data_IF_879070294668
#
_entry.id   IF_879070294668
#
_cell.length_a   1.000
_cell.length_b   1.000
_cell.length_c   1.000
_cell.angle_alpha   90.00
_cell.angle_beta   90.00
_cell.angle_gamma   90.00
#
_symmetry.space_group_name_H-M   'P 1'
#
loop_
_entity.id
_entity.type
_entity.pdbx_description
1 polymer ?
#
# COMPACT_ATOMS: atom_id res chain seq x y z
N UNK A 1 -45.88 56.69 -15.41
CA UNK A 1 -46.52 55.53 -15.67
C UNK A 1 -45.85 54.59 -16.79
N UNK A 2 -45.68 53.67 -17.11
CA UNK A 2 -45.20 52.28 -16.13
C UNK A 2 -45.34 51.32 -16.71
N UNK A 3 -44.20 50.64 -16.66
CA UNK A 3 -43.75 49.60 -17.88
C UNK A 3 -42.21 49.04 -17.53
N UNK A 4 -41.39 49.52 -17.48
CA UNK A 4 -39.70 49.25 -17.17
C UNK A 4 -39.48 48.95 -15.82
N UNK A 5 -40.18 49.25 -14.58
CA UNK A 5 -39.78 48.90 -13.33
C UNK A 5 -39.98 48.10 -12.60
N UNK A 6 -40.78 47.45 -12.89
CA UNK A 6 -40.88 45.75 -12.43
C UNK A 6 -40.06 44.54 -13.25
N UNK A 7 -39.05 44.95 -13.33
CA UNK A 7 -38.21 43.82 -14.45
C UNK A 7 -36.82 44.09 -13.33
N UNK A 8 -36.58 45.35 -13.07
CA UNK A 8 -35.25 45.81 -12.54
C UNK A 8 -35.00 45.16 -10.83
N UNK A 9 -36.12 44.91 -10.32
CA UNK A 9 -36.34 44.61 -9.55
C UNK A 9 -36.02 42.48 -8.67
N UNK A 10 -36.45 42.44 -10.11
CA UNK A 10 -36.50 40.13 -10.09
C UNK A 10 -34.73 40.11 -10.51
N UNK A 11 -34.21 41.23 -11.16
CA UNK A 11 -32.63 40.56 -11.31
C UNK A 11 -31.68 40.68 -10.31
N UNK A 12 -31.58 41.51 -9.34
CA UNK A 12 -30.67 42.07 -8.09
C UNK A 12 -31.16 41.18 -7.03
N UNK A 13 -32.16 40.59 -6.82
CA UNK A 13 -32.09 39.52 -5.53
C UNK A 13 -31.53 38.10 -6.32
N UNK A 14 -31.89 37.87 -7.09
CA UNK A 14 -30.91 36.25 -8.02
C UNK A 14 -29.19 36.43 -7.58
N UNK A 15 -28.55 37.50 -7.33
CA UNK A 15 -27.54 37.77 -7.49
C UNK A 15 -26.54 37.92 -5.82
N UNK A 16 -27.39 37.54 -5.08
CA UNK A 16 -26.92 37.48 -3.94
C UNK A 16 -27.45 36.67 -2.77
N UNK A 17 -27.55 35.46 -3.69
CA UNK A 17 -27.61 34.03 -2.53
C UNK A 17 -26.94 33.23 -3.38
N UNK A 18 -26.19 33.14 -4.57
CA UNK A 18 -24.87 32.77 -5.04
C UNK A 18 -23.73 32.73 -5.16
N UNK A 19 -23.40 33.77 -3.85
CA UNK A 19 -22.07 33.92 -3.79
C UNK A 19 -21.46 33.68 -1.81
N UNK A 20 -22.34 32.46 -1.28
CA UNK A 20 -21.96 31.75 -0.31
C UNK A 20 -21.47 30.22 -0.30
N UNK A 21 -21.78 29.74 -1.61
CA UNK A 21 -21.65 28.33 -2.40
C UNK A 21 -20.54 28.15 -3.06
N UNK A 22 -19.95 29.20 -3.00
CA UNK A 22 -18.06 29.02 -3.94
C UNK A 22 -17.39 29.15 -3.00
N UNK A 23 -16.86 27.91 -2.14
CA UNK A 23 -15.27 28.23 -1.09
C UNK A 23 -15.85 26.96 -0.06
N UNK A 24 -15.99 25.86 -1.12
CA UNK A 24 -15.42 24.70 -0.91
C UNK A 24 -15.52 23.36 -1.78
N UNK A 25 -14.94 23.64 -2.74
CA UNK A 25 -13.73 22.68 -3.48
C UNK A 25 -12.60 23.39 -3.66
N UNK A 26 -12.07 23.31 -2.18
CA UNK A 26 -10.92 23.14 -1.80
C UNK A 26 -10.63 22.44 -0.68
N UNK A 27 -11.41 21.53 -0.34
CA UNK A 27 -11.20 20.47 1.02
C UNK A 27 -10.07 19.30 0.03
N UNK A 28 -8.82 19.99 0.66
CA UNK A 28 -7.83 18.73 0.38
C UNK A 28 -8.03 17.88 1.80
N UNK A 29 -8.01 16.86 2.11
CA UNK A 29 -8.11 16.27 2.95
C UNK A 29 -7.17 16.55 3.85
N UNK A 30 -6.96 17.26 4.98
CA UNK A 30 -6.25 18.48 5.91
C UNK A 30 -6.96 17.62 6.93
N UNK A 31 -6.82 15.57 6.99
CA UNK A 31 -7.60 15.01 8.38
C UNK A 31 -6.95 13.64 8.66
N UNK A 32 -5.77 13.72 7.87
CA UNK A 32 -4.73 12.53 8.89
C UNK A 32 -3.43 12.85 8.57
N UNK A 33 -2.82 13.68 9.65
CA UNK A 33 -1.19 13.86 9.69
C UNK A 33 -0.87 14.16 11.01
N UNK A 34 -1.91 14.40 11.85
CA UNK A 34 -1.23 14.62 13.03
C UNK A 34 -1.33 13.60 13.85
N UNK A 35 -2.42 12.70 13.64
CA UNK A 35 -1.73 11.32 14.36
C UNK A 35 -1.15 10.28 13.97
N UNK A 36 -1.05 10.63 12.20
CA UNK A 36 0.00 9.70 11.77
C UNK A 36 1.26 9.77 12.14
N UNK A 37 1.68 11.56 11.98
CA UNK A 37 3.36 11.88 12.75
C UNK A 37 3.31 11.26 14.34
N UNK A 38 2.33 11.63 14.89
CA UNK A 38 2.86 10.78 16.49
C UNK A 38 2.74 9.55 16.15
N UNK A 39 1.78 8.84 15.91
CA UNK A 39 2.02 7.41 15.62
C UNK A 39 3.46 7.00 15.17
N UNK A 40 4.28 7.46 14.14
CA UNK A 40 5.56 7.62 13.94
C UNK A 40 6.72 7.88 15.02
N UNK A 41 6.21 8.91 15.73
CA UNK A 41 7.03 9.21 16.98
C UNK A 41 7.24 8.33 18.04
N UNK A 42 5.77 8.11 18.08
CA UNK A 42 5.52 7.39 19.47
C UNK A 42 5.99 5.49 18.99
N UNK A 43 5.61 4.62 17.65
CA UNK A 43 6.40 3.55 17.67
C UNK A 43 7.53 3.70 17.49
N UNK A 44 8.60 4.95 17.19
CA UNK A 44 10.23 4.89 17.01
C UNK A 44 10.73 4.80 18.36
N UNK A 45 9.70 6.00 19.51
CA UNK A 45 10.15 5.61 21.13
C UNK A 45 9.69 4.76 21.78
N UNK A 46 8.91 4.13 21.80
CA UNK A 46 8.69 2.75 22.70
C UNK A 46 8.65 1.63 22.38
N UNK A 47 9.66 0.65 22.72
CA UNK A 47 8.89 -0.73 21.94
C UNK A 47 7.17 -0.94 22.52
N UNK A 48 6.51 -1.22 21.21
CA UNK A 48 5.47 -1.90 21.50
C UNK A 48 4.82 -2.92 22.43
N UNK A 49 4.51 -2.48 23.39
CA UNK A 49 3.96 -3.78 24.65
C UNK A 49 3.57 -4.69 24.12
N UNK A 50 3.58 -5.33 24.88
CA UNK A 50 3.76 -7.24 24.58
C UNK A 50 2.46 -7.10 23.58
N UNK A 51 1.30 -6.70 24.19
CA UNK A 51 -0.55 -6.39 23.24
C UNK A 51 -0.13 -5.95 21.64
N UNK A 52 -0.02 -5.01 22.02
CA UNK A 52 0.68 -4.08 20.51
C UNK A 52 1.42 -4.87 19.50
N UNK A 53 2.49 -5.21 19.85
CA UNK A 53 3.43 -6.06 19.34
C UNK A 53 2.46 -7.23 18.89
N UNK A 54 1.88 -7.90 19.48
CA UNK A 54 0.98 -9.37 19.03
C UNK A 54 0.22 -9.36 18.14
N UNK A 55 -0.20 -7.85 18.33
CA UNK A 55 -1.14 -7.32 17.31
C UNK A 55 -1.15 -7.35 15.60
N UNK A 56 -0.09 -5.94 15.57
CA UNK A 56 1.19 -6.19 14.54
C UNK A 56 1.44 -7.65 13.93
N UNK A 57 2.10 -8.39 15.17
CA UNK A 57 2.40 -10.04 14.28
C UNK A 57 0.88 -10.41 13.59
N UNK A 58 0.38 -10.83 14.16
CA UNK A 58 -1.40 -11.04 13.71
C UNK A 58 -1.77 -10.23 12.88
N UNK A 59 -1.58 -9.06 12.44
CA UNK A 59 -1.79 -8.36 11.49
C UNK A 59 -0.73 -8.77 9.88
N UNK A 60 0.42 -8.63 9.47
CA UNK A 60 0.82 -9.24 9.59
C UNK A 60 1.44 -10.21 8.50
N UNK A 61 0.66 -11.60 9.93
CA UNK A 61 0.96 -12.49 9.43
C UNK A 61 -0.74 -12.69 8.74
N UNK A 62 -1.80 -12.10 8.79
CA UNK A 62 -3.15 -12.35 8.11
C UNK A 62 -2.76 -11.75 7.25
N UNK A 63 -2.26 -10.64 6.76
CA UNK A 63 -1.60 -9.52 5.47
C UNK A 63 -0.66 -11.10 4.30
N UNK A 64 0.09 -11.79 5.03
CA UNK A 64 1.17 -12.83 4.52
C UNK A 64 0.62 -13.82 3.92
N UNK A 65 -1.20 -13.94 4.51
CA UNK A 65 -1.85 -15.08 4.76
C UNK A 65 -2.95 -15.08 2.80
N UNK A 66 -3.54 -13.68 3.25
CA UNK A 66 -4.11 -12.92 2.12
C UNK A 66 -3.30 -13.19 0.96
N UNK A 67 -2.10 -12.31 0.67
CA UNK A 67 -0.99 -12.00 -0.35
C UNK A 67 -0.89 -13.59 -0.83
N UNK A 68 -0.43 -14.39 0.19
CA UNK A 68 -0.06 -15.97 -1.09
C UNK A 68 -1.23 -16.65 -1.38
N UNK A 69 -2.35 -16.06 -1.29
CA UNK A 69 -3.97 -16.79 -2.03
C UNK A 69 -3.78 -15.63 -3.16
N UNK A 70 -3.90 -14.45 -2.71
CA UNK A 70 -3.85 -13.32 -3.80
C UNK A 70 -2.89 -13.63 -5.19
N UNK A 71 -1.71 -13.91 -4.66
CA UNK A 71 -0.65 -14.44 -5.66
C UNK A 71 -1.14 -15.78 -6.82
N UNK A 72 -0.94 -16.72 -5.84
CA UNK A 72 -1.94 -17.99 -6.49
C UNK A 72 -2.87 -17.54 -7.72
N UNK A 73 -4.01 -16.63 -7.14
CA UNK A 73 -4.81 -16.20 -7.76
C UNK A 73 -4.39 -15.18 -9.05
N UNK A 74 -3.82 -14.43 -9.30
CA UNK A 74 -3.63 -13.74 -10.42
C UNK A 74 -2.25 -14.47 -11.36
N UNK A 75 -1.73 -15.16 -10.41
CA UNK A 75 -0.62 -16.44 -11.84
C UNK A 75 -1.30 -17.33 -12.37
N UNK A 76 -2.76 -17.78 -11.70
CA UNK A 76 -3.42 -18.57 -11.87
C UNK A 76 -4.19 -17.86 -13.49
N UNK A 77 -4.53 -16.15 -13.11
CA UNK A 77 -5.41 -15.95 -14.59
C UNK A 77 -4.29 -15.64 -15.16
N UNK A 78 -3.25 -15.19 -14.91
CA UNK A 78 -2.46 -14.92 -16.25
C UNK A 78 -1.82 -15.91 -16.74
N UNK A 79 -1.81 -17.05 -16.73
CA UNK A 79 -1.49 -18.32 -17.15
C UNK A 79 -2.39 -18.83 -17.89
N UNK A 80 -3.47 -19.05 -17.18
CA UNK A 80 -5.00 -19.43 -18.42
C UNK A 80 -4.99 -18.41 -19.16
N UNK A 81 -4.27 -17.33 -19.53
CA UNK A 81 -4.69 -16.07 -20.39
C UNK A 81 -6.03 -15.03 -20.15
N UNK A 82 -6.25 -15.76 -18.96
CA UNK A 82 -8.05 -14.57 -18.59
C UNK A 82 -8.08 -13.20 -18.47
N UNK A 83 -7.80 -13.05 -19.62
CA UNK A 83 -7.46 -10.88 -20.06
C UNK A 83 -8.72 -10.55 -18.67
N UNK A 84 -9.91 -10.46 -18.60
CA UNK A 84 -10.66 -10.00 -18.19
C UNK A 84 -10.70 -9.99 -16.49
N UNK A 85 -10.23 -11.47 -16.39
CA UNK A 85 -9.98 -11.88 -14.55
C UNK A 85 -8.93 -11.13 -14.48
N UNK A 86 -7.69 -11.01 -14.81
CA UNK A 86 -6.64 -10.36 -15.05
C UNK A 86 -6.39 -9.33 -14.31
N UNK A 87 -7.49 -8.04 -15.36
CA UNK A 87 -8.10 -7.24 -15.04
C UNK A 87 -8.59 -6.74 -13.74
N UNK A 88 -9.51 -7.37 -13.78
CA UNK A 88 -10.19 -6.84 -12.43
C UNK A 88 -9.99 -7.38 -11.20
N UNK A 89 -8.81 -8.24 -10.84
CA UNK A 89 -8.29 -8.90 -10.06
C UNK A 89 -7.31 -8.00 -9.34
N UNK A 90 -6.42 -7.51 -10.96
CA UNK A 90 -5.16 -6.47 -10.68
C UNK A 90 -5.91 -5.42 -10.33
N UNK A 91 -7.17 -4.84 -10.99
CA UNK A 91 -7.31 -3.78 -9.63
C UNK A 91 -7.51 -3.86 -8.00
N UNK A 92 -8.83 -5.07 -7.93
CA UNK A 92 -8.79 -5.52 -6.69
C UNK A 92 -7.46 -4.91 -5.92
N UNK A 93 -6.00 -6.18 -6.49
CA UNK A 93 -4.82 -6.25 -5.51
C UNK A 93 -4.36 -4.82 -5.51
N UNK A 94 -4.14 -3.95 -6.31
CA UNK A 94 -3.51 -2.07 -6.47
C UNK A 94 -4.43 -1.97 -5.16
N UNK A 95 -5.83 -1.94 -5.07
CA UNK A 95 -6.69 -1.39 -3.88
C UNK A 95 -5.87 -1.83 -2.68
N UNK A 96 -6.53 -3.19 -2.34
CA UNK A 96 -5.78 -3.84 -1.11
C UNK A 96 -4.50 -3.50 -0.75
N UNK A 97 -3.41 -3.25 -1.70
CA UNK A 97 -2.47 -3.58 -1.07
C UNK A 97 -2.07 -2.09 -0.81
N UNK A 98 -2.34 -1.14 -1.65
CA UNK A 98 -2.21 0.10 -1.06
C UNK A 98 -3.29 0.69 0.14
N UNK A 99 -4.40 0.67 0.18
CA UNK A 99 -4.93 0.08 1.43
C UNK A 99 -4.60 -0.28 2.74
N UNK A 100 -4.22 -1.53 3.18
CA UNK A 100 -3.94 -2.24 4.22
C UNK A 100 -2.63 -2.82 4.15
N UNK A 101 -1.49 -2.81 3.06
CA UNK A 101 -0.71 -3.49 3.32
C UNK A 101 0.47 -2.67 3.16
N UNK A 102 0.95 -1.09 2.11
CA UNK A 102 1.62 -0.52 2.10
C UNK A 102 1.32 0.54 3.73
N UNK A 103 0.52 0.88 4.55
CA UNK A 103 0.33 1.54 5.57
C UNK A 103 1.09 0.63 6.69
N UNK A 104 0.55 -0.89 6.79
CA UNK A 104 1.21 -1.89 7.61
C UNK A 104 2.90 -1.61 7.59
N UNK A 105 3.25 -1.60 6.75
CA UNK A 105 4.95 -1.89 5.96
C UNK A 105 5.49 -0.33 6.44
N UNK A 106 4.87 0.68 6.12
CA UNK A 106 5.53 2.41 6.01
C UNK A 106 6.68 2.68 7.22
N UNK A 107 6.25 2.10 8.19
CA UNK A 107 6.73 2.38 9.52
C UNK A 107 8.43 1.43 9.26
N UNK A 108 9.67 1.73 9.77
CA UNK A 108 10.83 1.51 9.83
C UNK A 108 11.25 0.04 10.90
N UNK A 109 10.63 0.80 12.04
CA UNK A 109 10.92 -0.52 13.36
C UNK A 109 10.76 -1.80 13.00
N UNK A 110 9.65 -2.29 12.45
CA UNK A 110 9.25 -3.72 12.51
C UNK A 110 10.53 -3.91 11.59
N UNK A 111 10.74 -3.74 10.69
CA UNK A 111 11.86 -4.36 9.93
C UNK A 111 13.85 -4.16 10.98
N UNK A 112 13.27 -4.00 12.00
CA UNK A 112 14.91 -3.87 12.77
C UNK A 112 14.11 -4.54 13.97
N UNK A 113 12.69 -5.01 14.31
CA UNK A 113 12.67 -5.90 15.56
C UNK A 113 12.42 -7.48 15.07
N UNK A 114 12.98 -8.23 16.49
CA UNK A 114 13.69 -9.62 15.69
C UNK A 114 12.40 -10.38 15.36
N UNK A 115 11.32 -10.35 16.65
CA UNK A 115 10.22 -10.98 15.91
C UNK A 115 9.38 -10.30 14.87
N UNK A 116 9.57 -9.47 13.87
CA UNK A 116 9.04 -8.96 12.59
C UNK A 116 9.71 -8.98 11.56
N UNK A 117 10.88 -8.90 11.48
CA UNK A 117 12.19 -8.32 10.64
C UNK A 117 11.92 -9.62 9.42
N UNK A 118 11.66 -10.64 9.84
CA UNK A 118 11.72 -11.89 8.86
C UNK A 118 10.42 -12.11 8.67
N UNK A 119 9.24 -11.53 8.77
CA UNK A 119 7.84 -11.08 8.59
C UNK A 119 7.41 -10.12 7.74
N UNK A 120 7.84 -8.97 8.11
CA UNK A 120 7.88 -7.62 6.99
C UNK A 120 8.76 -7.96 5.77
N UNK A 121 10.15 -8.74 5.64
CA UNK A 121 10.93 -9.65 4.57
C UNK A 121 9.82 -9.97 4.09
N UNK A 122 9.40 -10.76 4.42
CA UNK A 122 8.14 -12.23 3.45
C UNK A 122 7.28 -11.18 2.74
N UNK A 123 6.98 -10.41 3.57
CA UNK A 123 5.44 -9.26 3.12
C UNK A 123 5.84 -8.81 1.81
N UNK A 124 7.47 -8.34 2.03
CA UNK A 124 7.72 -7.57 0.90
C UNK A 124 8.00 -7.84 -0.66
N UNK A 125 8.62 -9.39 -0.08
CA UNK A 125 9.05 -10.21 -1.43
C UNK A 125 7.90 -10.38 -2.00
N UNK A 126 6.96 -11.03 -1.18
CA UNK A 126 5.77 -11.65 -2.09
C UNK A 126 4.96 -10.24 -2.72
N UNK A 127 4.83 -9.30 -2.52
CA UNK A 127 4.72 -8.24 -2.79
C UNK A 127 5.38 -7.58 -4.05
N UNK A 128 6.21 -7.71 -4.15
CA UNK A 128 7.22 -7.79 -4.95
C UNK A 128 6.95 -8.90 -6.16
N UNK A 129 6.57 -9.82 -5.97
CA UNK A 129 6.40 -10.97 -6.44
C UNK A 129 5.25 -10.96 -7.40
N UNK A 130 3.80 -10.36 -6.70
CA UNK A 130 2.40 -9.84 -7.13
C UNK A 130 3.04 -8.53 -8.07
N UNK A 131 3.61 -7.65 -7.89
CA UNK A 131 4.08 -6.88 -8.93
C UNK A 131 4.33 -7.25 -10.46
N UNK A 132 5.72 -8.52 -10.24
CA UNK A 132 6.22 -9.20 -11.63
C UNK A 132 4.56 -9.61 -11.84
N UNK A 133 3.89 -10.48 -11.30
CA UNK A 133 2.88 -11.21 -12.42
C UNK A 133 1.85 -9.79 -12.75
N UNK A 134 1.75 -8.62 -12.47
CA UNK A 134 1.20 -8.02 -12.65
C UNK A 134 1.52 -6.95 -13.61
N UNK A 135 3.14 -7.39 -14.27
CA UNK A 135 4.14 -6.61 -15.00
C UNK A 135 4.20 -4.74 -14.98
N UNK A 136 4.66 -4.78 -13.38
CA UNK A 136 5.14 -3.20 -12.93
C UNK A 136 6.13 -3.14 -12.57
N UNK A 137 6.85 -3.85 -13.24
CA UNK A 137 8.57 -3.29 -13.12
C UNK A 137 8.65 -1.98 -12.30
N UNK A 138 8.15 -1.17 -12.11
CA UNK A 138 8.70 0.21 -11.45
C UNK A 138 7.99 0.16 -9.95
N UNK A 139 6.96 -0.63 -9.63
CA UNK A 139 7.03 -1.01 -8.14
C UNK A 139 7.68 -2.36 -7.73
N UNK A 140 8.00 -2.82 -8.88
CA UNK A 140 9.13 -4.32 -8.26
C UNK A 140 10.38 -3.48 -7.95
N UNK A 141 10.97 -2.73 -8.87
CA UNK A 141 11.95 -1.90 -8.17
C UNK A 141 12.33 -1.10 -6.89
N UNK A 142 11.03 -0.60 -7.11
CA UNK A 142 10.77 0.15 -5.64
C UNK A 142 10.74 -0.69 -4.43
N UNK A 143 9.92 -1.89 -4.23
CA UNK A 143 10.09 -2.49 -3.32
C UNK A 143 11.65 -3.13 -3.32
N UNK A 144 12.26 -3.68 -3.68
CA UNK A 144 13.52 -4.19 -4.05
C UNK A 144 14.78 -3.30 -3.37
N UNK A 145 14.32 -1.83 -3.82
CA UNK A 145 15.39 -0.88 -3.23
C UNK A 145 15.20 -0.69 -1.59
N UNK A 146 13.86 -0.75 -1.25
CA UNK A 146 13.33 -0.45 0.16
C UNK A 146 13.38 -1.46 0.90
N UNK A 147 13.87 -2.94 0.14
CA UNK A 147 14.20 -4.12 1.10
C UNK A 147 15.61 -3.96 1.14
N UNK A 148 16.75 -3.34 -0.01
CA UNK A 148 18.21 -3.49 0.24
C UNK A 148 18.26 -2.34 1.07
N UNK A 149 17.87 -1.32 1.02
CA UNK A 149 17.82 -0.10 2.05
C UNK A 149 17.27 -0.52 3.94
N UNK A 150 16.61 -0.93 4.31
CA UNK A 150 15.76 -1.71 5.23
C UNK A 150 16.53 -2.38 5.67
N UNK A 151 17.40 -3.59 5.20
CA UNK A 151 17.11 -4.55 5.40
C UNK A 151 19.62 -4.98 5.42
N UNK A 152 19.79 -3.29 5.06
CA UNK A 152 21.27 -3.50 4.87
C UNK A 152 22.24 -4.03 5.87
N UNK A 153 23.39 -5.11 5.27
CA UNK A 153 23.78 -5.90 6.49
C UNK A 153 23.31 -6.91 7.18
N UNK A 154 21.53 -7.42 6.80
CA UNK A 154 20.86 -8.62 6.75
C UNK A 154 20.72 -9.60 6.06
N UNK A 155 21.05 -9.78 4.76
CA UNK A 155 20.94 -10.22 3.49
C UNK A 155 20.65 -11.88 3.81
N UNK A 156 21.74 -12.30 4.84
CA UNK A 156 21.71 -13.32 5.60
C UNK A 156 21.02 -14.00 6.10
N UNK A 157 19.18 -12.83 5.94
CA UNK A 157 18.70 -13.43 7.32
C UNK A 157 17.58 -14.30 6.88
N UNK A 158 17.28 -15.51 7.44
CA UNK A 158 16.10 -16.18 6.48
C UNK A 158 14.91 -15.83 6.41
N UNK A 159 14.38 -16.11 5.16
CA UNK A 159 13.13 -15.44 4.45
C UNK A 159 12.18 -17.27 4.14
N UNK A 160 10.81 -16.85 4.47
CA UNK A 160 9.77 -17.85 3.83
C UNK A 160 9.66 -17.17 2.50
N UNK A 161 9.84 -18.04 1.00
CA UNK A 161 9.50 -17.47 -0.20
C UNK A 161 7.72 -18.09 -0.09
N UNK A 162 7.18 -17.65 -1.11
CA UNK A 162 5.71 -17.58 -1.49
C UNK A 162 5.87 -18.68 -1.98
N UNK A 163 6.89 -19.44 -2.70
CA UNK A 163 7.06 -20.58 -2.75
C UNK A 163 6.91 -22.19 -1.68
N UNK A 164 6.83 -21.83 -0.83
CA UNK A 164 7.25 -22.33 0.41
C UNK A 164 8.82 -22.71 0.73
N UNK A 165 9.60 -22.56 0.05
CA UNK A 165 11.18 -22.15 0.01
C UNK A 165 11.26 -21.81 1.49
N UNK A 166 12.37 -22.00 2.03
CA UNK A 166 13.15 -21.31 2.69
C UNK A 166 14.47 -20.69 2.34
N UNK A 167 15.36 -19.77 2.32
CA UNK A 167 16.18 -19.08 2.36
C UNK A 167 16.37 -17.98 2.62
N UNK A 168 17.44 -17.45 2.14
CA UNK A 168 18.38 -16.03 2.48
C UNK A 168 17.53 -15.29 1.41
N UNK A 169 17.42 -13.50 2.84
CA UNK A 169 16.69 -12.31 2.03
C UNK A 169 17.65 -12.36 0.62
N UNK A 170 18.64 -12.47 0.80
CA UNK A 170 19.74 -11.99 -0.36
C UNK A 170 18.89 -12.92 -1.74
N UNK A 171 19.09 -14.42 -1.51
CA UNK A 171 18.42 -15.69 -2.74
C UNK A 171 17.11 -14.73 -2.85
N UNK A 172 16.15 -14.56 -2.16
CA UNK A 172 15.15 -13.94 -2.05
C UNK A 172 14.64 -12.48 -3.31
N UNK A 173 15.22 -11.61 -3.10
CA UNK A 173 15.94 -10.81 -3.31
C UNK A 173 16.34 -11.18 -5.19
N UNK A 174 17.64 -11.71 -5.46
CA UNK A 174 18.27 -12.47 -7.04
C UNK A 174 16.59 -12.86 -7.44
N UNK A 175 15.85 -13.63 -6.46
CA UNK A 175 14.82 -14.23 -7.41
C UNK A 175 13.83 -13.13 -7.98
N UNK A 176 13.45 -12.22 -7.14
CA UNK A 176 12.50 -10.95 -7.55
C UNK A 176 13.36 -10.33 -9.17
N UNK A 177 14.40 -9.93 -8.42
CA UNK A 177 15.30 -9.43 -9.58
C UNK A 177 15.53 -9.91 -11.10
N UNK A 178 15.36 -11.48 -10.94
CA UNK A 178 15.01 -12.28 -12.18
C UNK A 178 13.83 -12.37 -12.82
N UNK A 179 13.25 -12.31 -11.71
CA UNK A 179 11.36 -12.36 -12.46
C UNK A 179 11.21 -10.80 -12.98
N UNK A 180 11.56 -10.02 -12.83
CA UNK A 180 11.34 -8.57 -13.13
C UNK A 180 11.06 -8.53 -14.88
N UNK A 181 12.09 -8.97 -15.50
CA UNK A 181 11.99 -8.92 -16.78
C UNK A 181 11.45 -9.97 -17.50
N UNK A 182 11.02 -11.30 -16.59
CA UNK A 182 10.28 -12.24 -17.48
C UNK A 182 8.64 -12.23 -17.11
N UNK A 183 7.90 -11.51 -16.48
CA UNK A 183 6.80 -10.80 -17.04
C UNK A 183 6.06 -10.43 -17.84
#
# INVERSE_FOLDING_TARGET
>A
MSGSDLRSVRLAVAAAVLAVVGLACASAPTGYDEFALDATAAEESAPLGGEALAQKKSQMQRALRDLMHFHRTIASLASRRDSAGFTNFSGFLDAYIGTHVDPMLEGQWQSRHPELMALDANVRLLEAEIFIVMRDTSRVQRTIDDILTRYAGRENMLVKFPSGEQGTLLEGLQKVQQGKWRG
#
